data_IF_426796585844
#
_entry.id   IF_426796585844
#
_cell.length_a   1.000
_cell.length_b   1.000
_cell.length_c   1.000
_cell.angle_alpha   90.00
_cell.angle_beta   90.00
_cell.angle_gamma   90.00
#
_symmetry.space_group_name_H-M   'P 1'
#
loop_
_entity.id
_entity.type
_entity.pdbx_description
1 polymer ?
#
# COMPACT_ATOMS: atom_id res chain seq x y z
N UNK A 1 26.48 -9.30 -10.60
CA UNK A 1 26.85 -8.75 -11.88
C UNK A 1 24.81 -8.52 -12.22
N UNK A 2 23.93 -7.85 -11.97
CA UNK A 2 22.16 -7.55 -11.72
C UNK A 2 21.81 -8.00 -13.84
N UNK A 3 22.52 -7.73 -14.52
CA UNK A 3 22.20 -7.96 -16.07
C UNK A 3 23.48 -8.93 -16.95
N UNK A 4 23.76 -9.82 -16.13
CA UNK A 4 24.99 -10.67 -16.70
C UNK A 4 24.24 -12.55 -16.98
N UNK A 5 24.59 -12.61 -18.34
CA UNK A 5 23.90 -13.39 -18.70
C UNK A 5 24.84 -15.19 -18.12
N UNK A 6 24.00 -15.91 -17.38
CA UNK A 6 25.03 -17.11 -16.95
C UNK A 6 24.66 -17.01 -15.67
N UNK A 7 23.87 -16.37 -14.56
CA UNK A 7 23.77 -16.91 -13.43
C UNK A 7 22.34 -16.75 -12.87
N UNK A 8 22.34 -18.29 -12.45
CA UNK A 8 20.97 -18.12 -11.81
C UNK A 8 20.59 -17.90 -10.75
N UNK A 9 19.13 -17.38 -10.23
CA UNK A 9 19.03 -16.73 -9.00
C UNK A 9 19.32 -17.47 -8.28
N UNK A 10 20.32 -17.12 -6.57
CA UNK A 10 20.69 -17.59 -5.53
C UNK A 10 19.55 -17.92 -4.44
N UNK A 11 18.92 -19.11 -5.00
CA UNK A 11 17.97 -19.48 -3.77
C UNK A 11 18.34 -19.98 -2.49
N UNK A 12 19.52 -19.82 -2.03
CA UNK A 12 20.48 -19.67 -0.80
C UNK A 12 19.76 -18.70 -0.24
N UNK A 13 19.64 -17.57 -0.76
CA UNK A 13 19.13 -16.14 0.15
C UNK A 13 17.64 -16.45 0.74
N UNK A 14 17.10 -17.47 0.50
CA UNK A 14 15.94 -17.92 1.01
C UNK A 14 16.11 -18.64 2.35
N UNK A 15 17.73 -19.11 2.80
CA UNK A 15 17.80 -19.94 3.77
C UNK A 15 18.54 -19.15 4.83
N UNK A 16 18.33 -19.72 5.99
CA UNK A 16 19.27 -19.64 7.37
C UNK A 16 19.30 -18.01 7.91
N UNK A 17 19.49 -17.32 8.30
CA UNK A 17 19.32 -16.01 9.26
C UNK A 17 19.47 -14.72 8.94
N UNK A 18 20.78 -15.20 8.17
CA UNK A 18 21.08 -13.91 7.39
C UNK A 18 20.10 -13.43 6.47
N UNK A 19 18.99 -14.05 6.16
CA UNK A 19 18.44 -13.65 5.27
C UNK A 19 16.98 -13.87 5.06
N UNK A 20 16.24 -13.36 6.57
CA UNK A 20 15.22 -12.75 6.91
C UNK A 20 14.55 -11.76 6.12
N UNK A 21 15.43 -10.93 5.93
CA UNK A 21 14.61 -9.73 5.09
C UNK A 21 14.49 -9.96 3.70
N UNK A 22 15.44 -11.27 3.07
CA UNK A 22 14.61 -11.66 1.45
C UNK A 22 13.24 -12.59 1.81
N UNK A 23 13.14 -13.10 3.12
CA UNK A 23 12.15 -14.38 2.81
C UNK A 23 10.70 -13.19 3.45
N UNK A 24 11.20 -12.06 4.12
CA UNK A 24 9.94 -11.13 4.48
C UNK A 24 9.73 -10.49 2.92
N UNK A 25 10.31 -9.66 2.44
CA UNK A 25 10.11 -8.87 0.90
C UNK A 25 9.22 -10.59 0.17
N UNK A 26 9.87 -11.54 0.26
CA UNK A 26 9.61 -12.55 -0.66
C UNK A 26 8.11 -12.59 -0.10
N UNK A 27 7.49 -12.76 1.09
CA UNK A 27 6.09 -12.96 2.03
C UNK A 27 5.44 -11.04 1.31
N UNK A 28 5.98 -9.99 1.79
CA UNK A 28 5.07 -8.84 0.98
C UNK A 28 5.09 -9.09 -0.43
N UNK A 29 5.46 -9.72 -1.29
CA UNK A 29 5.44 -9.57 -2.84
C UNK A 29 4.36 -10.77 -2.73
N UNK A 30 4.46 -11.70 -2.01
CA UNK A 30 3.17 -12.70 -2.39
C UNK A 30 1.71 -12.71 -1.79
N UNK A 31 1.88 -11.66 -0.71
CA UNK A 31 0.35 -11.29 -0.16
C UNK A 31 -0.24 -10.26 -1.14
N UNK A 32 0.78 -9.25 -1.61
CA UNK A 32 0.67 -8.38 -2.55
C UNK A 32 0.19 -8.69 -3.60
N UNK A 33 0.22 -10.25 -4.60
CA UNK A 33 -0.17 -10.91 -5.85
C UNK A 33 -1.58 -11.09 -5.27
N UNK A 34 -1.69 -11.56 -3.90
CA UNK A 34 -2.94 -12.43 -3.71
C UNK A 34 -3.65 -11.06 -3.65
N UNK A 35 -3.70 -10.14 -3.28
CA UNK A 35 -4.62 -8.59 -2.45
C UNK A 35 -4.74 -8.53 -4.01
N UNK A 36 -3.85 -8.10 -4.87
CA UNK A 36 -3.93 -7.84 -6.33
C UNK A 36 -5.16 -9.14 -7.49
N UNK A 37 -4.96 -9.93 -7.11
CA UNK A 37 -5.68 -10.88 -7.84
C UNK A 37 -7.33 -10.83 -7.25
N UNK A 38 -7.41 -10.44 -6.01
CA UNK A 38 -8.73 -10.65 -5.12
C UNK A 38 -9.38 -9.17 -5.26
N UNK A 39 -8.63 -8.16 -5.77
CA UNK A 39 -8.99 -6.64 -5.54
C UNK A 39 -9.21 -6.36 -7.18
N UNK A 40 -10.44 -6.30 -7.73
CA UNK A 40 -10.54 -6.11 -9.24
C UNK A 40 -10.72 -4.30 -9.15
N UNK A 41 -10.73 -3.45 -8.12
CA UNK A 41 -10.24 -2.38 -8.02
C UNK A 41 -8.74 -1.65 -8.30
N UNK A 42 -7.55 -2.88 -8.61
CA UNK A 42 -6.28 -2.96 -9.19
C UNK A 42 -5.89 -3.54 -10.38
N UNK A 43 -7.43 -3.91 -10.64
CA UNK A 43 -6.92 -4.21 -12.33
C UNK A 43 -8.04 -4.23 -13.82
N UNK A 44 -9.00 -4.18 -13.06
CA UNK A 44 -10.29 -4.21 -14.03
C UNK A 44 -10.58 -3.02 -14.69
N UNK A 45 -10.08 -1.82 -14.62
CA UNK A 45 -10.02 -0.99 -15.49
C UNK A 45 -8.66 -0.15 -15.34
N UNK A 46 -7.46 -0.56 -15.82
CA UNK A 46 -6.52 -0.33 -15.82
C UNK A 46 -6.29 0.78 -17.07
N UNK A 47 -7.15 -0.06 -18.19
CA UNK A 47 -6.58 1.10 -19.53
C UNK A 47 -7.95 2.23 -19.48
N UNK A 48 -8.70 2.15 -18.63
CA UNK A 48 -9.95 3.32 -18.47
C UNK A 48 -9.35 4.73 -17.74
N UNK A 49 -9.80 5.94 -18.41
CA UNK A 49 -9.40 7.23 -17.41
C UNK A 49 -10.23 6.97 -15.98
N UNK A 50 -11.20 5.92 -15.77
CA UNK A 50 -12.55 6.24 -14.73
C UNK A 50 -11.81 5.60 -14.05
N UNK A 51 -10.30 4.63 -13.70
CA UNK A 51 -10.13 3.57 -13.09
C UNK A 51 -9.07 4.04 -12.29
N UNK A 52 -8.48 5.49 -12.16
CA UNK A 52 -7.47 5.76 -10.81
C UNK A 52 -7.98 7.84 -11.47
N UNK A 53 -7.79 8.00 -10.21
CA UNK A 53 -7.55 9.27 -9.30
C UNK A 53 -6.77 9.64 -8.23
N UNK A 54 -6.18 10.82 -8.35
CA UNK A 54 -5.07 11.14 -7.80
C UNK A 54 -6.04 11.58 -6.49
N UNK A 55 -5.32 11.69 -5.37
CA UNK A 55 -6.19 12.54 -4.36
C UNK A 55 -4.89 13.49 -3.16
N UNK A 56 -4.07 13.11 -3.62
CA UNK A 56 -2.51 13.61 -3.09
C UNK A 56 -1.66 13.53 -4.29
N UNK A 57 -1.34 14.57 -4.70
CA UNK A 57 0.65 14.04 -5.50
C UNK A 57 1.13 15.16 -5.73
N UNK A 58 0.86 15.79 -5.32
CA UNK A 58 1.61 17.36 -4.89
C UNK A 58 2.42 17.79 -3.47
N UNK A 59 2.57 16.87 -2.68
CA UNK A 59 2.51 16.91 -1.22
C UNK A 59 4.77 16.35 -1.38
N UNK A 60 5.35 17.39 -1.78
CA UNK A 60 6.82 17.00 -1.95
C UNK A 60 7.57 17.41 -0.40
N UNK A 61 6.75 18.72 0.34
CA UNK A 61 7.37 18.42 1.58
C UNK A 61 7.34 17.62 2.74
N UNK A 62 6.40 16.43 2.80
CA UNK A 62 6.16 15.29 3.85
C UNK A 62 6.77 14.26 2.52
N UNK A 63 7.23 13.97 1.33
CA UNK A 63 7.29 13.20 0.42
C UNK A 63 5.82 11.77 0.37
N UNK A 64 4.52 12.38 0.31
CA UNK A 64 3.46 11.67 0.62
C UNK A 64 2.26 11.29 -0.90
N UNK A 65 2.02 10.64 -1.44
CA UNK A 65 1.66 10.20 -2.81
C UNK A 65 -0.01 9.77 -1.90
N UNK A 66 -0.84 10.04 -2.28
CA UNK A 66 -2.18 9.26 -2.41
C UNK A 66 -3.06 8.97 -3.63
N UNK A 67 -3.45 7.85 -3.41
CA UNK A 67 -4.46 7.62 -5.01
C UNK A 67 -5.82 6.83 -4.68
N UNK A 68 -6.48 6.85 -5.30
CA UNK A 68 -8.03 5.86 -5.50
C UNK A 68 -7.70 5.12 -6.73
N UNK A 69 -7.93 3.46 -6.72
CA UNK A 69 -8.36 2.67 -7.76
C UNK A 69 -9.82 2.58 -8.01
N UNK A 70 -10.33 2.43 -9.14
CA UNK A 70 -11.61 1.97 -9.31
C UNK A 70 -12.33 0.63 -9.78
N UNK A 71 -12.72 -0.12 -9.46
CA UNK A 71 -13.09 -1.28 -10.48
C UNK A 71 -14.29 -1.23 -11.05
N UNK A 72 -14.33 -2.35 -11.63
CA UNK A 72 -15.04 -2.39 -12.82
C UNK A 72 -17.16 -2.94 -11.71
N UNK A 73 -16.59 -3.42 -10.92
CA UNK A 73 -17.69 -3.88 -9.88
C UNK A 73 -18.29 -2.31 -9.02
N UNK A 74 -17.47 -1.48 -9.25
CA UNK A 74 -17.89 -0.29 -8.10
C UNK A 74 -17.14 -0.44 -6.82
N UNK A 75 -16.20 -1.46 -7.16
CA UNK A 75 -15.25 -1.58 -5.85
C UNK A 75 -14.37 0.12 -5.57
N UNK A 76 -13.54 0.16 -4.32
CA UNK A 76 -12.57 1.40 -4.62
C UNK A 76 -11.44 0.73 -3.67
N UNK A 77 -10.12 1.14 -3.82
CA UNK A 77 -9.12 0.91 -3.31
C UNK A 77 -8.39 2.23 -3.28
N UNK A 78 -8.36 2.76 -1.81
CA UNK A 78 -7.34 4.03 -1.84
C UNK A 78 -6.21 3.56 -1.08
N UNK A 79 -4.80 3.84 -2.11
CA UNK A 79 -3.26 3.56 -1.60
C UNK A 79 -2.81 5.11 -0.81
N UNK A 80 -2.28 5.06 -0.14
CA UNK A 80 -1.28 6.25 0.28
C UNK A 80 -0.24 6.04 0.57
N UNK A 81 0.92 6.58 -0.13
CA UNK A 81 2.44 6.26 0.31
C UNK A 81 3.14 7.34 1.31
N UNK A 82 4.05 7.09 2.18
CA UNK A 82 4.94 7.69 2.71
C UNK A 82 6.33 7.44 2.43
N UNK A 83 7.04 8.01 1.79
CA UNK A 83 7.93 7.63 0.86
C UNK A 83 9.31 8.73 1.75
N UNK A 84 9.05 9.75 3.19
CA UNK A 84 9.86 9.83 3.80
C UNK A 84 10.11 9.04 4.70
N UNK A 85 11.91 9.06 5.42
CA UNK A 85 12.31 8.58 6.58
C UNK A 85 11.48 9.07 8.27
N UNK A 86 10.50 9.84 7.90
CA UNK A 86 9.91 10.31 9.34
C UNK A 86 8.45 10.04 8.88
N UNK A 87 8.02 9.64 10.06
CA UNK A 87 6.58 9.46 10.68
C UNK A 87 5.43 10.23 10.42
N UNK A 88 4.54 10.11 10.02
CA UNK A 88 3.38 11.60 9.99
C UNK A 88 2.06 10.76 11.00
N UNK A 89 2.27 11.42 12.32
CA UNK A 89 0.86 10.74 12.93
C UNK A 89 -0.22 11.36 12.64
N UNK A 90 -0.88 12.46 11.93
CA UNK A 90 -1.69 12.96 11.41
C UNK A 90 -2.07 13.86 10.62
N UNK A 91 -1.91 13.07 9.54
CA UNK A 91 -1.84 13.13 8.43
C UNK A 91 -3.21 13.58 7.78
N UNK A 92 -3.78 15.01 7.46
CA UNK A 92 -5.34 14.84 6.81
C UNK A 92 -5.17 14.64 5.53
N UNK A 93 -6.03 13.90 4.68
CA UNK A 93 -6.19 13.37 3.52
C UNK A 93 -8.02 13.84 2.78
N UNK A 94 -7.61 13.95 1.69
CA UNK A 94 -9.45 14.60 0.79
C UNK A 94 -9.21 12.93 0.29
N UNK A 95 -10.48 12.36 0.68
CA UNK A 95 -11.00 10.94 0.19
C UNK A 95 -11.95 11.11 -0.57
N UNK A 96 -12.35 10.42 -1.54
CA UNK A 96 -13.63 10.84 -2.57
C UNK A 96 -15.08 10.47 -2.17
N UNK A 97 -14.98 9.22 -1.07
CA UNK A 97 -16.28 8.73 -0.51
C UNK A 97 -16.36 8.61 0.93
N UNK A 98 -16.83 9.05 1.09
CA UNK A 98 -17.43 8.97 2.59
C UNK A 98 -17.43 7.25 2.76
N UNK A 99 -17.87 6.93 4.50
CA UNK A 99 -17.79 5.99 4.24
C UNK A 99 -16.82 5.28 5.35
N UNK A 100 -16.37 3.70 5.32
CA UNK A 100 -15.93 3.22 6.09
C UNK A 100 -14.77 2.54 5.12
N UNK A 101 -13.49 2.12 5.17
CA UNK A 101 -12.37 1.51 4.87
C UNK A 101 -11.61 0.80 5.65
N UNK A 102 -11.51 -0.37 4.96
CA UNK A 102 -11.28 -1.62 5.69
C UNK A 102 -9.59 -1.40 5.37
N UNK A 103 -8.55 -1.73 6.29
CA UNK A 103 -6.94 -1.93 5.57
C UNK A 103 -6.30 -3.09 5.00
N UNK A 104 -6.13 -3.16 3.98
CA UNK A 104 -6.17 -4.76 3.11
C UNK A 104 -4.34 -4.93 3.25
N UNK A 105 -3.51 -3.92 3.47
CA UNK A 105 -2.14 -3.84 3.59
C UNK A 105 -1.38 -2.43 4.17
N UNK A 106 -0.73 -3.00 5.29
CA UNK A 106 0.41 -2.52 5.73
C UNK A 106 1.65 -2.67 5.43
N UNK A 107 2.56 -2.13 4.96
CA UNK A 107 3.97 -2.58 4.44
C UNK A 107 4.55 -2.23 5.64
N UNK A 108 4.43 -1.49 6.79
CA UNK A 108 4.98 -1.12 7.76
C UNK A 108 5.10 -2.50 9.10
N UNK A 109 4.28 -3.10 8.55
CA UNK A 109 3.59 -4.65 9.60
C UNK A 109 5.16 -5.26 10.00
N UNK A 110 5.20 -5.42 11.39
CA UNK A 110 6.72 -6.12 11.69
C UNK A 110 6.35 -7.88 10.56
N UNK A 111 5.44 -8.36 10.01
CA UNK A 111 5.15 -9.50 9.02
C UNK A 111 6.16 -9.13 8.01
N UNK A 112 6.43 -8.24 8.07
CA UNK A 112 7.29 -7.39 6.57
C UNK A 112 8.56 -7.26 7.36
N UNK A 113 8.81 -6.92 8.46
CA UNK A 113 9.91 -6.79 8.67
C UNK A 113 10.03 -4.71 9.06
N UNK A 114 8.81 -4.70 9.39
CA UNK A 114 8.37 -3.09 9.38
C UNK A 114 8.46 -2.95 10.78
N UNK A 115 8.34 -1.86 11.03
CA UNK A 115 8.90 -1.25 12.57
C UNK A 115 7.15 -1.59 13.68
N UNK A 116 6.21 -2.13 12.42
CA UNK A 116 5.00 -2.60 13.42
C UNK A 116 4.03 -1.89 14.20
N UNK A 117 3.97 -0.55 13.58
CA UNK A 117 3.48 0.46 14.06
C UNK A 117 1.82 0.42 14.76
N UNK A 118 1.33 0.66 15.35
CA UNK A 118 -0.27 0.00 15.82
C UNK A 118 -1.61 0.73 14.66
N UNK A 119 -1.77 0.61 14.04
CA UNK A 119 -2.51 0.89 12.88
C UNK A 119 -4.34 0.68 13.11
N UNK A 120 -4.96 1.41 12.98
CA UNK A 120 -6.59 0.95 13.08
C UNK A 120 -6.56 0.11 12.12
N UNK A 121 -7.70 -1.15 11.93
CA UNK A 121 -7.59 -1.70 10.76
C UNK A 121 -8.97 -1.17 9.68
N UNK A 122 -9.35 -0.23 10.20
CA UNK A 122 -10.66 0.66 9.57
C UNK A 122 -10.46 2.24 9.52
N UNK A 123 -10.35 3.07 9.19
CA UNK A 123 -10.70 4.44 8.78
C UNK A 123 -11.93 4.68 7.82
N UNK A 124 -12.47 6.05 8.63
CA UNK A 124 -14.15 6.86 8.39
C UNK A 124 -13.10 7.46 7.87
N UNK A 125 -13.94 8.08 6.77
CA UNK A 125 -14.35 9.28 6.22
C UNK A 125 -15.48 9.52 5.93
N UNK A 126 -15.46 11.02 6.63
CA UNK A 126 -16.51 11.85 6.54
C UNK A 126 -16.58 13.25 5.79
N UNK A 127 -17.17 13.62 5.14
CA UNK A 127 -17.47 15.26 4.75
C UNK A 127 -15.83 14.95 3.86
N UNK A 128 -15.43 14.04 3.26
CA UNK A 128 -14.88 13.76 2.71
C UNK A 128 -13.21 13.89 3.06
N UNK A 129 -13.37 13.67 3.92
CA UNK A 129 -11.90 13.78 4.78
C UNK A 129 -11.89 12.94 5.78
N UNK A 130 -10.55 12.71 6.04
CA UNK A 130 -9.88 11.39 6.99
C UNK A 130 -9.01 12.27 7.60
N UNK A 131 -8.48 11.51 8.76
CA UNK A 131 -6.58 11.78 9.48
C UNK A 131 -6.04 10.62 9.57
N UNK A 132 -4.67 10.08 9.00
CA UNK A 132 -4.17 8.85 9.02
C UNK A 132 -3.03 9.09 9.85
N UNK A 133 -2.59 7.92 10.54
CA UNK A 133 -1.05 7.87 10.63
C UNK A 133 -0.28 7.52 9.93
N UNK A 134 0.79 7.93 9.40
CA UNK A 134 1.65 7.41 7.74
C UNK A 134 2.81 6.79 8.72
N UNK A 135 3.51 5.56 9.24
CA UNK A 135 4.83 5.49 9.65
C UNK A 135 5.56 5.84 8.08
N UNK A 136 7.08 5.93 8.53
CA UNK A 136 7.75 6.40 7.85
C UNK A 136 8.08 5.12 6.64
N UNK A 137 7.99 5.45 5.69
CA UNK A 137 8.78 4.29 4.60
C UNK A 137 7.74 3.51 4.33
N UNK A 138 6.24 3.48 4.69
CA UNK A 138 5.14 3.03 4.37
C UNK A 138 4.29 3.18 3.15
N UNK A 139 3.52 1.96 2.70
CA UNK A 139 2.29 2.11 2.22
C UNK A 139 1.16 0.98 3.02
N UNK A 140 0.45 2.22 2.80
CA UNK A 140 -1.40 1.41 3.15
C UNK A 140 -2.15 1.60 2.52
N UNK A 141 -2.86 0.34 2.01
CA UNK A 141 -4.25 0.28 1.04
C UNK A 141 -5.33 -0.26 2.32
N UNK A 142 -6.10 0.78 1.53
CA UNK A 142 -7.69 0.38 2.16
C UNK A 142 -8.38 0.22 1.32
N UNK A 143 -9.70 -0.85 1.27
CA UNK A 143 -11.35 -1.39 0.30
C UNK A 143 -12.12 -0.31 1.37
N UNK A 144 -13.18 0.56 0.11
CA UNK A 144 -14.28 0.72 0.59
C UNK A 144 -15.10 -0.13 0.85
N UNK A 145 -15.50 -0.19 2.03
CA UNK A 145 -16.69 -1.03 2.71
C UNK A 145 -17.90 -1.16 2.12
N UNK A 146 -18.70 -2.22 1.16
CA UNK A 146 -20.13 -1.78 0.89
C UNK A 146 -21.17 -2.05 1.21
#
# INVERSE_FOLDING_TARGET
TEWAEGHSVDWGNLDGWANEWHRDIKRLVRDINFIYRDTPALWSQDFSQGGFQWVKADDSNNNVLGYVRYGADGSALLAVCNLSGSSIPNYDLWVPYDGEWQMILNTDDAVYEGAGNPLPQHIHVADNLTTLHLPANSVQWYVLEQ
#
